data_IF_548274907758
#
_entry.id   IF_548274907758
#
_cell.length_a   1.000
_cell.length_b   1.000
_cell.length_c   1.000
_cell.angle_alpha   90.00
_cell.angle_beta   90.00
_cell.angle_gamma   90.00
#
_symmetry.space_group_name_H-M   'P 1'
#
loop_
_entity.id
_entity.type
_entity.pdbx_description
1 polymer ?
#
# COMPACT_ATOMS: atom_id res chain seq x y z
N UNK A 1 18.62 33.85 -38.21
CA UNK A 1 17.31 33.19 -38.06
C UNK A 1 16.63 32.20 -38.90
N UNK A 2 16.81 30.90 -38.74
CA UNK A 2 15.91 30.02 -39.55
C UNK A 2 14.55 29.76 -38.72
N UNK A 3 13.75 29.45 -39.20
CA UNK A 3 12.22 29.70 -39.04
C UNK A 3 11.78 28.23 -38.46
N UNK A 4 11.14 28.92 -37.18
CA UNK A 4 10.74 27.67 -36.32
C UNK A 4 8.72 27.55 -36.54
N UNK A 5 8.36 26.80 -37.94
CA UNK A 5 7.42 25.92 -37.87
C UNK A 5 7.77 24.30 -38.13
N UNK A 6 7.53 23.20 -38.17
CA UNK A 6 6.45 22.43 -38.25
C UNK A 6 6.42 21.61 -36.42
N UNK A 7 6.34 21.48 -35.42
CA UNK A 7 5.79 20.35 -34.61
C UNK A 7 4.39 19.90 -35.29
N UNK A 8 4.46 19.10 -35.68
CA UNK A 8 3.05 18.17 -36.43
C UNK A 8 2.77 17.50 -35.20
N UNK A 9 1.70 18.26 -35.11
CA UNK A 9 0.48 17.56 -34.36
C UNK A 9 -0.12 15.96 -34.82
N UNK A 10 0.21 15.37 -34.01
CA UNK A 10 -0.18 13.12 -35.15
C UNK A 10 -1.42 13.54 -35.18
N UNK A 11 -1.31 13.30 -36.90
CA UNK A 11 -2.85 13.20 -37.44
C UNK A 11 -3.81 12.13 -37.03
N UNK A 12 -4.80 12.44 -36.55
CA UNK A 12 -5.94 11.29 -36.18
C UNK A 12 -6.21 11.00 -37.70
N UNK A 13 -5.62 9.62 -38.05
CA UNK A 13 -5.88 8.67 -38.63
C UNK A 13 -6.66 7.22 -38.04
N UNK A 14 -7.96 7.37 -38.78
CA UNK A 14 -8.73 6.69 -37.80
C UNK A 14 -8.33 5.08 -38.49
N UNK A 15 -7.37 4.70 -38.96
CA UNK A 15 -7.06 3.38 -39.39
C UNK A 15 -6.12 2.73 -38.70
N UNK A 16 -5.45 3.13 -37.81
CA UNK A 16 -4.57 2.82 -36.55
C UNK A 16 -4.77 2.60 -35.18
N UNK A 17 -5.10 1.28 -35.23
CA UNK A 17 -5.57 1.47 -33.83
C UNK A 17 -4.56 2.02 -32.66
N UNK A 18 -5.04 2.47 -31.44
CA UNK A 18 -4.82 3.61 -30.46
C UNK A 18 -4.88 2.56 -29.19
N UNK A 19 -3.64 2.92 -28.32
CA UNK A 19 -3.84 2.50 -26.79
C UNK A 19 -4.10 3.90 -26.19
N UNK A 20 -4.72 3.81 -25.22
CA UNK A 20 -4.99 4.80 -24.43
C UNK A 20 -5.23 4.44 -22.79
N UNK A 21 -4.28 5.69 -21.93
CA UNK A 21 -4.44 5.27 -20.60
C UNK A 21 -5.43 6.41 -19.65
N UNK A 22 -6.52 6.32 -19.28
CA UNK A 22 -7.17 7.03 -18.52
C UNK A 22 -7.30 6.78 -17.29
N UNK A 23 -7.07 7.90 -16.37
CA UNK A 23 -6.68 7.91 -14.71
C UNK A 23 -8.27 8.72 -14.20
N UNK A 24 -8.89 7.46 -13.32
CA UNK A 24 -9.83 7.51 -12.68
C UNK A 24 -9.39 8.24 -11.26
N UNK A 25 -8.44 7.87 -11.14
CA UNK A 25 -7.78 8.37 -9.41
C UNK A 25 -6.11 8.20 -9.83
N UNK A 26 -5.66 8.88 -8.66
CA UNK A 26 -4.13 8.51 -8.28
C UNK A 26 -3.56 9.61 -8.93
N UNK A 27 -3.99 10.74 -9.57
CA UNK A 27 -3.43 12.04 -10.41
C UNK A 27 -3.28 13.57 -9.86
N UNK A 28 -2.39 13.75 -8.70
CA UNK A 28 -3.10 15.00 -8.28
C UNK A 28 -3.19 15.08 -7.50
N UNK A 29 -3.33 13.75 -6.59
CA UNK A 29 -3.82 13.39 -5.04
C UNK A 29 -2.67 12.34 -4.79
N UNK A 30 -3.20 11.63 -3.46
CA UNK A 30 -2.44 10.40 -3.23
C UNK A 30 -3.62 9.40 -2.84
N UNK A 31 -3.04 8.28 -3.18
CA UNK A 31 -4.77 7.37 -2.80
C UNK A 31 -5.60 7.35 -3.75
N UNK A 32 -6.99 6.53 -3.61
CA UNK A 32 -7.75 6.01 -5.48
C UNK A 32 -7.42 5.79 -6.37
N UNK A 33 -6.12 5.61 -6.25
CA UNK A 33 -5.45 4.33 -7.62
C UNK A 33 -6.16 3.87 -8.43
N UNK A 34 -6.55 4.44 -9.63
CA UNK A 34 -7.21 3.86 -10.70
C UNK A 34 -6.86 3.89 -11.92
N UNK A 35 -6.16 3.22 -12.56
CA UNK A 35 -5.54 3.39 -14.01
C UNK A 35 -6.91 2.54 -15.13
N UNK A 36 -7.06 2.69 -16.09
CA UNK A 36 -7.67 1.91 -17.36
C UNK A 36 -6.82 1.98 -18.55
N UNK A 37 -5.79 0.92 -19.06
CA UNK A 37 -5.81 1.20 -20.48
C UNK A 37 -6.27 0.30 -21.27
N UNK A 38 -6.57 1.06 -22.52
CA UNK A 38 -7.72 0.59 -23.40
C UNK A 38 -6.79 0.28 -24.89
N UNK A 39 -7.38 -0.55 -24.94
CA UNK A 39 -6.32 -1.40 -26.29
C UNK A 39 -7.69 -2.04 -27.56
N UNK A 40 -7.76 -1.58 -28.56
CA UNK A 40 -8.76 -1.46 -29.61
C UNK A 40 -10.35 -1.72 -28.74
N UNK A 41 -10.89 -0.84 -27.87
CA UNK A 41 -11.80 -0.71 -27.13
C UNK A 41 -11.55 -1.50 -26.17
N UNK A 42 -10.89 -2.63 -25.48
CA UNK A 42 -11.14 -3.44 -24.34
C UNK A 42 -10.15 -2.49 -23.30
N UNK A 43 -10.21 -2.98 -22.41
CA UNK A 43 -10.19 -2.40 -20.72
C UNK A 43 -9.52 -2.90 -19.91
N UNK A 44 -7.61 -3.01 -19.65
CA UNK A 44 -7.70 -3.19 -18.32
C UNK A 44 -7.94 -2.67 -17.55
N UNK A 45 -8.18 -2.86 -16.14
CA UNK A 45 -7.89 -1.60 -15.06
C UNK A 45 -6.53 -2.19 -14.47
N UNK A 46 -5.98 -1.17 -13.85
CA UNK A 46 -5.13 -1.23 -12.83
C UNK A 46 -5.18 -0.65 -11.73
N UNK A 47 -5.06 -1.51 -10.94
CA UNK A 47 -6.04 -0.70 -9.38
C UNK A 47 -6.97 -0.38 -9.08
N UNK A 48 -7.40 -0.46 -8.03
CA UNK A 48 -8.95 -0.24 -7.63
C UNK A 48 -9.03 0.16 -5.76
N UNK A 49 -8.49 1.79 -5.98
CA UNK A 49 -8.29 2.04 -4.52
C UNK A 49 -9.05 3.25 -4.05
N UNK A 50 -8.95 2.85 -2.81
CA UNK A 50 -10.11 4.19 -2.36
C UNK A 50 -9.28 5.23 -1.47
N UNK A 51 -9.40 6.63 -0.74
CA UNK A 51 -9.38 7.17 -0.35
C UNK A 51 -10.10 7.57 0.74
N UNK A 52 -9.38 8.31 1.86
CA UNK A 52 -10.42 8.40 3.10
C UNK A 52 -10.74 10.26 3.23
N UNK A 53 -11.77 10.79 3.56
CA UNK A 53 -12.35 11.84 3.62
C UNK A 53 -11.22 12.98 4.15
N UNK A 54 -11.01 14.29 3.53
CA UNK A 54 -10.63 15.15 4.17
C UNK A 54 -11.48 15.86 5.36
N UNK A 55 -10.87 16.48 6.24
CA UNK A 55 -11.84 17.47 7.50
C UNK A 55 -13.08 18.19 6.82
N UNK A 56 -12.54 18.36 5.19
CA UNK A 56 -13.93 19.46 4.20
C UNK A 56 -14.59 18.71 3.74
N UNK A 57 -14.88 17.50 4.41
CA UNK A 57 -16.04 16.23 3.42
C UNK A 57 -16.59 15.73 5.19
N UNK A 58 -17.60 16.80 5.67
CA UNK A 58 -18.43 15.83 6.88
C UNK A 58 -19.46 15.08 6.22
N UNK A 59 -19.27 13.93 6.72
CA UNK A 59 -20.31 12.70 6.28
C UNK A 59 -19.97 12.12 5.23
N UNK A 60 -19.45 12.33 4.96
CA UNK A 60 -18.52 11.03 3.80
C UNK A 60 -17.36 10.25 4.67
N UNK A 61 -17.47 9.05 4.50
CA UNK A 61 -16.71 8.16 5.28
C UNK A 61 -15.62 7.43 4.25
N UNK A 62 -16.11 7.34 2.69
CA UNK A 62 -14.83 7.11 2.00
C UNK A 62 -15.12 7.76 0.65
N UNK A 63 -13.90 7.67 -0.15
CA UNK A 63 -13.90 8.34 -1.58
C UNK A 63 -13.50 7.42 -2.40
N UNK A 64 -14.32 7.08 -3.55
CA UNK A 64 -13.75 6.03 -4.41
C UNK A 64 -13.63 6.91 -5.88
N UNK A 65 -13.29 6.01 -6.72
CA UNK A 65 -13.11 6.70 -8.19
C UNK A 65 -13.89 6.59 -8.54
N UNK A 66 -13.85 7.87 -9.88
CA UNK A 66 -14.94 8.20 -10.47
C UNK A 66 -15.00 6.79 -11.36
N UNK A 67 -16.26 5.53 -11.64
CA UNK A 67 -16.55 4.53 -12.21
C UNK A 67 -17.52 4.64 -12.74
N UNK A 68 -17.57 5.71 -13.54
CA UNK A 68 -18.58 6.61 -14.81
C UNK A 68 -17.90 5.77 -16.40
N UNK A 69 -16.64 6.09 -16.52
CA UNK A 69 -16.05 5.52 -17.44
C UNK A 69 -16.36 3.99 -17.64
N UNK A 70 -15.88 3.34 -16.58
CA UNK A 70 -16.34 1.67 -16.20
C UNK A 70 -17.79 1.15 -16.66
N UNK A 71 -18.32 2.20 -15.92
CA UNK A 71 -19.79 1.84 -15.86
C UNK A 71 -20.27 1.55 -17.14
N UNK A 72 -20.32 2.44 -18.11
CA UNK A 72 -21.07 2.75 -19.47
C UNK A 72 -20.00 1.24 -20.58
N UNK A 73 -19.07 1.06 -19.99
CA UNK A 73 -17.83 0.14 -20.83
C UNK A 73 -17.81 -1.05 -20.13
N UNK A 74 -18.38 -1.54 -19.27
CA UNK A 74 -17.94 -3.00 -18.31
C UNK A 74 -18.02 -4.23 -19.12
N UNK A 75 -18.67 -4.14 -20.30
CA UNK A 75 -18.40 -5.15 -21.21
C UNK A 75 -16.94 -5.03 -22.03
N UNK A 76 -16.57 -4.39 -21.91
CA UNK A 76 -15.33 -4.37 -22.35
C UNK A 76 -14.22 -4.41 -21.60
N UNK A 77 -14.65 -4.26 -20.36
CA UNK A 77 -13.18 -4.56 -19.15
C UNK A 77 -12.97 -6.39 -19.33
N UNK A 78 -12.05 -6.85 -19.44
CA UNK A 78 -11.17 -7.82 -19.44
C UNK A 78 -10.77 -8.49 -18.49
N UNK A 79 -9.78 -7.39 -17.57
CA UNK A 79 -9.51 -7.46 -15.94
C UNK A 79 -9.29 -6.48 -15.61
N UNK A 80 -8.98 -6.89 -13.83
CA UNK A 80 -8.77 -5.89 -13.23
C UNK A 80 -6.82 -6.24 -12.80
N UNK A 81 -5.61 -5.37 -12.48
CA UNK A 81 -4.70 -6.50 -12.15
C UNK A 81 -4.33 -5.83 -10.93
N UNK A 82 -3.96 -5.98 -9.47
CA UNK A 82 -3.88 -5.53 -7.88
C UNK A 82 -2.40 -5.43 -8.44
N UNK A 83 -1.44 -4.31 -8.10
CA UNK A 83 -0.28 -3.96 -8.00
C UNK A 83 0.51 -4.58 -6.62
N UNK A 84 -0.31 -4.23 -5.65
CA UNK A 84 0.02 -4.49 -4.01
C UNK A 84 -1.52 -4.44 -3.12
N UNK A 85 -1.60 -5.07 -1.98
CA UNK A 85 -2.57 -5.17 -1.25
C UNK A 85 -3.05 -3.75 0.14
N UNK A 86 -2.42 -2.59 -0.49
CA UNK A 86 -3.22 -1.37 0.49
C UNK A 86 -4.22 -0.49 0.25
N UNK A 87 -4.82 0.08 0.53
CA UNK A 87 -6.64 -0.09 1.04
C UNK A 87 -6.65 1.37 -0.58
N UNK A 88 -5.59 2.33 -1.11
CA UNK A 88 -5.67 2.98 -1.65
C UNK A 88 -5.48 1.94 -3.21
N UNK A 89 -5.04 0.85 -3.16
CA UNK A 89 -4.72 0.38 -4.52
C UNK A 89 -6.41 -0.71 -5.02
N UNK A 90 -6.86 -1.26 -3.63
CA UNK A 90 -7.46 -2.76 -3.58
C UNK A 90 -9.11 -2.19 -3.36
N UNK A 91 -8.70 -1.21 -2.23
CA UNK A 91 -10.25 -1.11 -1.45
C UNK A 91 -11.49 -0.71 -1.87
N UNK A 92 -11.21 0.03 -3.61
CA UNK A 92 -12.66 0.54 -4.04
C UNK A 92 -13.05 -1.07 -4.67
N UNK A 93 -12.28 -2.12 -5.09
CA UNK A 93 -12.76 -3.20 -5.89
C UNK A 93 -14.16 -3.64 -5.44
N UNK A 94 -14.89 -3.68 -4.15
CA UNK A 94 -16.00 -4.30 -3.75
C UNK A 94 -17.17 -3.63 -4.01
N UNK A 95 -16.45 -2.18 -4.36
CA UNK A 95 -17.52 -1.29 -5.14
C UNK A 95 -17.70 -1.36 -6.98
N UNK A 96 -16.65 -1.29 -7.34
CA UNK A 96 -16.87 -1.79 -8.82
C UNK A 96 -17.35 -2.75 -8.84
N UNK A 97 -16.84 -3.92 -8.20
CA UNK A 97 -17.50 -5.46 -8.45
C UNK A 97 -19.38 -5.04 -8.67
N UNK A 98 -19.64 -4.05 -7.70
CA UNK A 98 -21.26 -3.33 -7.30
C UNK A 98 -22.03 -3.44 -8.66
N UNK A 99 -20.69 -2.52 -9.66
CA UNK A 99 -21.50 -1.80 -10.83
C UNK A 99 -22.10 -3.03 -11.50
N UNK A 100 -22.07 -4.04 -11.89
CA UNK A 100 -22.47 -5.45 -12.82
C UNK A 100 -22.92 -6.53 -11.60
N UNK A 101 -23.61 -7.13 -11.45
CA UNK A 101 -24.05 -7.96 -10.69
C UNK A 101 -24.18 -9.38 -11.44
N UNK A 102 -24.12 -9.15 -12.51
CA UNK A 102 -24.26 -10.36 -13.72
C UNK A 102 -22.60 -10.83 -14.34
N UNK A 103 -21.96 -10.20 -14.09
CA UNK A 103 -20.08 -10.46 -14.35
C UNK A 103 -19.47 -10.69 -13.24
N UNK A 104 -18.39 -11.48 -14.06
CA UNK A 104 -17.54 -12.11 -12.79
C UNK A 104 -16.30 -11.61 -13.65
N UNK A 105 -15.81 -10.63 -13.12
CA UNK A 105 -14.19 -10.30 -13.65
C UNK A 105 -12.92 -11.23 -13.04
N UNK A 106 -12.26 -10.99 -14.17
CA UNK A 106 -10.94 -11.65 -13.84
C UNK A 106 -10.28 -10.10 -12.87
N UNK A 107 -9.40 -11.27 -11.83
CA UNK A 107 -8.71 -10.12 -10.78
C UNK A 107 -7.17 -10.72 -10.62
N UNK A 108 -6.20 -10.64 -10.96
CA UNK A 108 -4.64 -10.34 -11.22
C UNK A 108 -4.48 -9.99 -10.02
N UNK A 109 -2.80 -10.84 -9.65
CA UNK A 109 -2.06 -9.90 -8.15
C UNK A 109 -1.73 -11.00 -7.64
N UNK A 110 -0.38 -10.72 -6.90
CA UNK A 110 0.75 -11.54 -6.07
C UNK A 110 -0.50 -12.09 -4.81
N UNK A 111 -0.21 -13.16 -4.46
CA UNK A 111 -0.94 -13.91 -3.47
C UNK A 111 -1.25 -13.19 -1.86
N UNK A 112 -0.22 -12.27 -1.27
CA UNK A 112 -0.64 -11.81 -0.46
C UNK A 112 -1.90 -10.30 -0.82
N UNK A 113 -1.56 -9.97 -2.27
CA UNK A 113 -2.37 -9.13 -2.49
C UNK A 113 -3.76 -9.77 -2.78
N UNK A 114 -3.89 -10.41 -3.24
CA UNK A 114 -5.29 -11.39 -3.40
C UNK A 114 -5.85 -12.15 -2.12
N UNK A 115 -5.11 -12.50 -1.44
CA UNK A 115 -5.67 -13.17 0.11
C UNK A 115 -6.30 -11.43 1.25
N UNK A 116 -5.73 -10.47 0.92
CA UNK A 116 -6.21 -8.98 1.37
C UNK A 116 -7.41 -8.77 0.46
N UNK A 117 -7.29 -8.99 -0.57
CA UNK A 117 -8.65 -8.53 -1.31
C UNK A 117 -9.47 -9.68 -1.07
N UNK A 118 -9.37 -11.16 -1.03
CA UNK A 118 -10.37 -12.24 -0.54
C UNK A 118 -11.49 -11.94 0.38
N UNK A 119 -10.22 -11.31 1.59
CA UNK A 119 -11.39 -11.03 2.80
C UNK A 119 -12.02 -9.80 2.80
N UNK A 120 -11.67 -8.67 2.35
CA UNK A 120 -12.24 -7.31 1.57
C UNK A 120 -13.86 -7.61 0.94
N UNK A 121 -13.87 -8.36 0.26
CA UNK A 121 -14.59 -9.12 -0.70
C UNK A 121 -15.87 -10.18 -0.40
N UNK A 122 -15.11 -10.85 0.75
CA UNK A 122 -16.26 -11.68 1.35
C UNK A 122 -16.98 -10.80 2.40
N UNK A 123 -16.11 -9.65 3.28
CA UNK A 123 -16.50 -8.90 3.85
C UNK A 123 -17.64 -7.77 3.33
N UNK A 124 -17.87 -7.73 2.02
CA UNK A 124 -18.18 -6.91 1.20
C UNK A 124 -19.92 -7.68 0.42
N UNK A 125 -19.82 -8.80 0.54
CA UNK A 125 -20.73 -9.88 0.22
C UNK A 125 -20.57 -10.05 -1.24
N UNK A 126 -19.36 -10.11 -2.29
CA UNK A 126 -19.56 -9.80 -3.28
C UNK A 126 -18.24 -10.53 -4.11
N UNK A 127 -17.63 -11.74 -3.34
CA UNK A 127 -16.35 -12.42 -3.81
C UNK A 127 -17.05 -13.56 -4.88
N UNK A 128 -17.89 -14.09 -5.08
CA UNK A 128 -18.52 -14.34 -6.20
C UNK A 128 -18.30 -14.04 -7.67
N UNK A 129 -18.21 -12.35 -7.69
CA UNK A 129 -17.86 -11.45 -8.65
C UNK A 129 -16.71 -11.34 -9.18
N UNK A 130 -15.48 -11.69 -8.39
CA UNK A 130 -14.14 -12.22 -8.84
C UNK A 130 -13.78 -13.29 -9.01
N UNK A 131 -13.02 -13.74 -10.34
CA UNK A 131 -11.99 -14.58 -10.35
C UNK A 131 -10.69 -14.35 -9.98
N UNK A 132 -10.02 -14.81 -8.96
CA UNK A 132 -8.51 -14.64 -8.39
C UNK A 132 -7.65 -15.14 -9.82
N UNK A 133 -6.41 -14.80 -10.48
CA UNK A 133 -5.88 -15.52 -11.23
C UNK A 133 -3.91 -14.74 -10.28
N UNK A 134 -3.68 -15.58 -9.73
CA UNK A 134 -2.09 -15.44 -9.19
C UNK A 134 -0.89 -15.22 -9.40
N UNK A 135 -0.12 -14.35 -9.89
CA UNK A 135 0.81 -13.81 -10.83
C UNK A 135 2.02 -14.21 -9.46
N UNK A 136 3.11 -14.63 -10.61
CA UNK A 136 4.65 -14.34 -10.03
C UNK A 136 5.47 -13.61 -10.37
N UNK A 137 5.73 -12.32 -9.75
CA UNK A 137 6.86 -11.58 -10.54
C UNK A 137 8.14 -12.45 -11.58
N UNK A 138 8.32 -12.12 -12.33
CA UNK A 138 8.91 -12.48 -13.22
C UNK A 138 7.83 -13.55 -15.20
N UNK A 139 6.57 -14.00 -14.14
CA UNK A 139 5.95 -14.57 -15.55
C UNK A 139 4.73 -13.89 -16.28
N UNK A 140 4.74 -14.22 -17.12
CA UNK A 140 3.58 -13.49 -18.34
C UNK A 140 2.14 -14.07 -17.58
N UNK A 141 1.20 -12.84 -17.76
CA UNK A 141 -0.15 -13.57 -17.78
C UNK A 141 -1.15 -12.52 -19.26
N UNK A 142 -2.22 -13.23 -19.33
CA UNK A 142 -3.08 -12.38 -20.01
C UNK A 142 -4.34 -12.54 -19.99
N UNK A 143 -5.33 -11.38 -20.66
CA UNK A 143 -6.37 -10.91 -20.35
C UNK A 143 -6.72 -10.38 -21.77
N UNK A 144 -7.63 -11.33 -22.37
CA UNK A 144 -8.02 -10.47 -23.18
C UNK A 144 -6.92 -10.03 -24.90
N UNK A 145 -7.12 -8.83 -25.33
CA UNK A 145 -5.58 -8.73 -26.03
C UNK A 145 -4.79 -7.90 -25.51
N UNK A 146 -4.81 -8.31 -23.77
CA UNK A 146 -3.52 -7.66 -23.04
C UNK A 146 -2.53 -8.80 -22.81
N UNK A 147 -1.29 -8.36 -22.87
CA UNK A 147 -0.21 -9.17 -22.47
C UNK A 147 0.78 -8.79 -21.28
N UNK A 148 0.55 -9.12 -20.38
CA UNK A 148 1.45 -8.52 -18.76
C UNK A 148 2.45 -9.26 -18.22
N UNK A 149 3.73 -8.93 -17.59
CA UNK A 149 4.17 -9.92 -16.94
C UNK A 149 4.90 -8.44 -15.80
N UNK A 150 4.57 -9.04 -14.73
CA UNK A 150 5.05 -8.79 -13.52
C UNK A 150 6.29 -8.47 -13.02
N UNK A 151 6.98 -7.82 -12.55
CA UNK A 151 8.43 -7.53 -12.25
C UNK A 151 8.08 -6.93 -10.09
N UNK A 152 8.72 -7.99 -9.78
CA UNK A 152 9.05 -7.28 -8.03
C UNK A 152 9.40 -6.20 -7.78
N UNK A 153 9.05 -5.44 -6.97
CA UNK A 153 9.22 -4.15 -5.98
C UNK A 153 9.34 -3.98 -4.76
N UNK A 154 10.05 -3.86 -3.85
CA UNK A 154 9.88 -3.33 -3.03
C UNK A 154 9.02 -2.57 -2.21
N UNK A 155 8.20 -2.53 -1.20
CA UNK A 155 7.05 -1.43 -0.60
C UNK A 155 7.39 -1.40 0.42
N UNK A 156 6.01 -0.94 1.38
CA UNK A 156 5.97 -1.36 2.89
C UNK A 156 4.93 -2.36 3.18
N UNK A 157 4.70 -2.85 2.07
CA UNK A 157 3.51 -4.27 2.32
C UNK A 157 4.27 -5.24 1.88
N UNK A 158 4.73 -6.85 2.15
CA UNK A 158 5.33 -7.80 1.08
C UNK A 158 4.26 -8.17 -0.45
N UNK A 159 5.39 -8.19 -1.74
CA UNK A 159 4.74 -8.81 -2.68
C UNK A 159 4.30 -7.57 -3.82
N UNK A 160 4.70 -7.04 -3.68
CA UNK A 160 4.68 -5.62 -4.49
C UNK A 160 4.77 -5.76 -5.83
N UNK A 161 4.44 -5.67 -6.87
CA UNK A 161 4.80 -5.64 -8.17
C UNK A 161 4.55 -4.56 -8.86
N UNK A 162 5.75 -4.32 -9.83
CA UNK A 162 5.16 -3.32 -11.05
C UNK A 162 4.45 -4.34 -12.09
N UNK A 163 3.89 -3.65 -13.04
CA UNK A 163 3.09 -4.15 -13.91
C UNK A 163 3.70 -3.63 -15.53
N UNK A 164 4.07 -4.47 -16.21
CA UNK A 164 4.38 -4.33 -17.79
C UNK A 164 3.22 -4.80 -18.69
N UNK A 165 2.62 -3.87 -19.34
CA UNK A 165 1.70 -3.99 -20.31
C UNK A 165 2.27 -4.08 -21.78
N UNK A 166 2.13 -4.78 -22.38
CA UNK A 166 2.49 -4.90 -23.76
C UNK A 166 1.25 -4.30 -24.47
N UNK A 167 1.45 -3.44 -25.56
CA UNK A 167 0.88 -3.15 -26.72
C UNK A 167 1.71 -3.02 -27.96
N UNK A 168 1.04 -2.96 -29.26
CA UNK A 168 0.89 -2.79 -30.87
C UNK A 168 2.40 -1.38 -30.72
N UNK A 169 1.74 -0.67 -29.84
CA UNK A 169 2.22 0.47 -29.65
C UNK A 169 3.60 1.02 -28.78
N UNK A 170 3.72 -0.26 -28.20
CA UNK A 170 5.03 -0.16 -27.36
C UNK A 170 4.14 -0.70 -26.07
N UNK A 171 5.62 -1.13 -24.84
CA UNK A 171 5.31 -1.20 -23.64
C UNK A 171 4.77 0.18 -22.64
N UNK A 172 3.66 -0.14 -21.67
CA UNK A 172 3.45 0.48 -20.75
C UNK A 172 3.72 -0.26 -19.42
N UNK A 173 4.85 0.57 -18.47
CA UNK A 173 5.38 0.41 -17.12
C UNK A 173 4.72 0.96 -16.42
N UNK A 174 4.21 0.54 -15.57
CA UNK A 174 3.46 0.85 -13.73
C UNK A 174 3.97 0.51 -12.90
N UNK A 175 4.64 1.32 -12.22
CA UNK A 175 5.83 0.80 -11.08
C UNK A 175 4.89 -0.09 -9.79
N UNK A 176 3.63 0.58 -9.36
CA UNK A 176 3.15 0.45 -8.52
C UNK A 176 3.42 1.22 -7.77
N UNK A 177 3.53 1.08 -6.08
CA UNK A 177 4.46 1.93 -5.00
C UNK A 177 5.64 0.92 -5.07
N UNK A 178 6.51 1.77 -4.79
CA UNK A 178 7.82 0.98 -4.79
C UNK A 178 8.88 2.28 -4.19
N UNK A 179 9.77 1.22 -3.39
CA UNK A 179 11.28 1.57 -3.20
C UNK A 179 12.31 1.16 -3.89
N UNK A 180 13.88 1.90 -3.89
CA UNK A 180 14.87 0.36 -3.69
C UNK A 180 15.01 0.35 -2.33
N UNK A 181 15.22 -0.62 -1.87
CA UNK A 181 15.35 -0.81 -0.49
C UNK A 181 16.62 -2.32 -1.28
N UNK A 182 17.90 -2.46 -0.36
CA UNK A 182 19.16 -3.17 -1.32
C UNK A 182 19.02 -4.37 0.38
N UNK A 183 18.79 -3.80 1.55
CA UNK A 183 18.58 -4.85 2.19
C UNK A 183 16.94 -5.53 2.60
N UNK A 184 16.02 -5.41 1.95
CA UNK A 184 14.83 -5.78 2.60
C UNK A 184 14.68 -7.05 3.39
N UNK A 185 13.78 -7.08 4.67
CA UNK A 185 13.84 -8.03 5.50
C UNK A 185 13.41 -9.45 5.09
N UNK A 186 12.67 -9.79 3.77
CA UNK A 186 12.47 -11.09 3.41
C UNK A 186 13.56 -11.39 2.62
N UNK A 187 14.75 -10.31 2.43
CA UNK A 187 15.72 -10.85 1.26
C UNK A 187 15.51 -10.60 0.18
N UNK A 188 14.27 -10.37 -0.03
CA UNK A 188 13.76 -10.03 -2.24
C UNK A 188 13.89 -8.49 -2.49
N UNK A 189 15.17 -7.71 -2.78
CA UNK A 189 15.14 -6.56 -3.24
C UNK A 189 13.99 -6.06 -4.59
N UNK A 190 13.96 -4.60 -4.76
CA UNK A 190 13.28 -4.56 -6.08
C UNK A 190 14.37 -5.18 -7.64
N UNK A 191 13.57 -6.04 -8.31
CA UNK A 191 14.07 -6.57 -8.80
C UNK A 191 14.73 -5.91 -10.68
N UNK A 192 16.05 -4.92 -9.91
CA UNK A 192 16.44 -3.82 -10.66
C UNK A 192 16.80 -4.65 -12.48
N UNK A 193 17.29 -6.02 -12.10
CA UNK A 193 17.75 -6.87 -13.57
C UNK A 193 16.83 -6.50 -14.61
N UNK A 194 15.10 -7.49 -13.95
CA UNK A 194 14.32 -7.29 -14.53
C UNK A 194 13.62 -6.39 -14.94
N UNK A 195 13.87 -4.79 -14.75
CA UNK A 195 13.35 -3.53 -15.31
C UNK A 195 14.84 -3.01 -16.12
N UNK A 196 15.89 -3.64 -15.57
CA UNK A 196 16.69 -3.20 -16.93
C UNK A 196 16.47 -4.16 -18.28
N UNK A 197 16.29 -5.40 -18.02
CA UNK A 197 15.45 -6.13 -19.05
C UNK A 197 14.28 -6.17 -19.69
N UNK A 198 13.26 -5.13 -19.67
CA UNK A 198 12.47 -4.28 -20.16
C UNK A 198 12.37 -3.68 -20.40
N UNK A 199 13.65 -2.38 -20.22
CA UNK A 199 14.61 -1.19 -20.85
C UNK A 199 14.88 -1.50 -21.90
N UNK A 200 15.75 -2.50 -22.04
CA UNK A 200 16.52 -3.22 -23.23
C UNK A 200 15.20 -3.37 -24.48
N UNK A 201 14.38 -3.78 -24.33
CA UNK A 201 13.08 -3.78 -25.00
C UNK A 201 12.58 -2.61 -25.50
N UNK A 202 12.35 -1.45 -24.89
CA UNK A 202 12.02 -0.58 -25.20
C UNK A 202 10.91 -0.41 -24.26
N UNK A 203 10.24 0.77 -23.25
CA UNK A 203 9.46 0.66 -22.30
C UNK A 203 8.63 2.16 -23.39
N UNK A 204 7.87 2.19 -23.69
CA UNK A 204 7.25 3.20 -24.56
C UNK A 204 6.79 4.32 -23.37
N UNK A 205 5.91 4.16 -22.37
CA UNK A 205 5.28 4.91 -21.40
C UNK A 205 5.58 4.34 -20.21
N UNK A 206 6.06 5.03 -19.27
CA UNK A 206 5.91 4.99 -17.41
C UNK A 206 5.06 5.48 -17.11
N UNK A 207 4.47 4.61 -16.22
CA UNK A 207 4.04 5.36 -15.14
C UNK A 207 4.22 5.09 -13.74
N UNK A 208 4.56 6.38 -13.33
CA UNK A 208 5.45 5.92 -11.92
C UNK A 208 5.30 6.20 -10.37
N UNK A 209 5.13 5.85 -9.81
CA UNK A 209 4.93 6.21 -7.99
C UNK A 209 6.01 7.71 -7.79
N UNK A 210 4.97 8.66 -7.37
CA UNK A 210 6.06 10.37 -7.20
C UNK A 210 5.46 10.60 -5.91
N UNK A 211 5.30 9.74 -4.87
CA UNK A 211 4.44 10.24 -3.61
C UNK A 211 5.66 10.69 -2.35
N UNK A 212 7.02 10.58 -2.51
CA UNK A 212 8.06 11.33 -1.93
C UNK A 212 9.41 11.84 -2.51
N UNK A 213 8.57 12.18 -3.65
CA UNK A 213 9.19 13.23 -5.29
C UNK A 213 9.89 14.17 -3.93
N UNK A 214 9.16 14.47 -3.24
CA UNK A 214 10.00 16.18 -2.90
C UNK A 214 11.22 15.34 -1.45
N UNK A 215 11.08 14.33 -1.35
CA UNK A 215 12.13 13.77 -0.15
C UNK A 215 13.57 13.51 -1.04
N UNK A 216 14.18 14.12 -0.44
CA UNK A 216 15.81 13.94 -1.02
C UNK A 216 16.80 12.75 -0.68
N UNK A 217 17.59 12.35 -1.48
CA UNK A 217 17.91 11.21 -1.22
C UNK A 217 17.13 9.60 -1.57
N UNK A 218 17.77 8.45 -0.79
CA UNK A 218 17.14 7.21 -0.73
C UNK A 218 16.14 7.12 0.22
N UNK A 219 15.59 6.03 0.41
CA UNK A 219 14.53 6.01 1.47
C UNK A 219 15.18 5.06 2.07
N UNK A 220 14.93 5.36 3.46
CA UNK A 220 15.96 4.11 4.47
C UNK A 220 14.99 2.51 4.13
N UNK A 221 16.06 1.71 4.52
CA UNK A 221 15.53 0.24 4.90
C UNK A 221 14.33 0.58 5.86
N UNK A 222 13.34 -0.46 5.59
CA UNK A 222 12.76 -1.13 6.95
C UNK A 222 13.43 -1.63 7.61
N UNK A 223 14.37 -2.70 7.75
CA UNK A 223 15.27 -2.56 8.32
C UNK A 223 15.89 -2.05 9.46
N UNK A 224 15.82 -0.76 9.15
CA UNK A 224 16.73 0.03 10.42
C UNK A 224 15.45 0.55 11.04
N UNK A 225 14.68 0.27 11.05
CA UNK A 225 13.56 0.11 12.02
C UNK A 225 13.68 -0.78 13.64
N UNK A 226 13.81 -1.81 13.03
CA UNK A 226 14.12 -2.95 13.90
C UNK A 226 15.08 -2.80 15.36
N UNK A 227 16.05 -2.12 14.84
CA UNK A 227 16.92 -2.07 16.31
C UNK A 227 16.23 -1.23 17.45
N UNK A 228 15.69 0.15 16.97
CA UNK A 228 14.64 1.27 17.33
C UNK A 228 13.81 0.57 18.15
N UNK A 229 12.70 -0.55 17.54
CA UNK A 229 11.95 -1.00 18.66
C UNK A 229 12.49 -2.11 19.29
N UNK A 230 13.61 -2.31 19.19
CA UNK A 230 14.13 -3.53 19.86
C UNK A 230 14.51 -2.81 21.34
N UNK A 231 15.26 -1.41 21.08
CA UNK A 231 15.74 -0.67 21.79
C UNK A 231 14.26 -0.21 23.00
N UNK A 232 13.35 0.52 22.77
CA UNK A 232 11.97 1.35 22.82
C UNK A 232 11.79 -0.18 23.82
N UNK A 233 10.97 -1.66 23.52
CA UNK A 233 10.66 -2.38 24.14
C UNK A 233 11.13 -2.98 24.82
N UNK A 234 12.40 -3.39 24.82
CA UNK A 234 13.73 -3.89 25.77
C UNK A 234 13.88 -2.85 27.51
N UNK A 235 13.78 -1.25 27.00
CA UNK A 235 13.81 -0.40 28.38
C UNK A 235 12.11 0.04 28.56
N UNK A 236 10.88 -0.69 28.10
CA UNK A 236 9.55 -0.04 28.36
C UNK A 236 9.74 -1.24 29.65
N UNK A 237 9.00 -0.13 31.46
CA UNK A 237 8.92 -0.87 31.99
C UNK A 237 7.49 -1.64 32.49
N UNK A 238 6.88 -0.78 31.45
CA UNK A 238 5.52 -1.74 31.40
C UNK A 238 4.92 -2.80 29.66
N UNK A 239 3.63 -2.63 29.96
CA UNK A 239 3.24 -2.54 28.66
C UNK A 239 3.48 -1.89 27.58
N UNK A 240 3.87 -2.37 26.48
CA UNK A 240 4.22 -1.63 25.29
C UNK A 240 2.97 -1.54 24.29
N UNK A 241 2.61 -0.92 23.76
CA UNK A 241 1.13 -0.93 22.57
C UNK A 241 2.03 -0.49 21.16
N UNK A 242 1.97 -1.31 20.03
CA UNK A 242 2.46 -0.85 18.99
C UNK A 242 1.72 -0.33 17.64
N UNK A 243 1.41 0.59 17.21
CA UNK A 243 0.39 1.47 16.30
C UNK A 243 0.79 1.26 14.60
N UNK A 244 0.61 0.39 13.92
CA UNK A 244 0.53 0.54 12.69
C UNK A 244 0.11 -0.14 11.61
N UNK A 245 0.41 -0.15 10.48
CA UNK A 245 -0.82 -0.69 9.42
C UNK A 245 -0.79 -2.29 9.73
N UNK A 246 -1.64 -2.83 9.40
CA UNK A 246 -2.33 -4.12 9.40
C UNK A 246 -1.38 -5.08 8.16
N UNK A 247 -1.67 -4.16 7.42
CA UNK A 247 -0.75 -4.72 5.87
C UNK A 247 0.78 -4.50 5.91
N UNK A 248 1.27 -3.70 6.71
CA UNK A 248 3.05 -3.63 7.14
C UNK A 248 3.47 -4.82 8.01
N UNK A 249 3.63 -5.94 7.26
CA UNK A 249 3.96 -7.13 7.34
C UNK A 249 5.57 -7.48 8.22
N UNK A 250 6.31 -6.49 7.45
CA UNK A 250 7.69 -6.48 7.67
C UNK A 250 7.78 -5.45 9.15
N UNK A 251 7.26 -4.64 9.53
CA UNK A 251 7.01 -4.15 10.81
C UNK A 251 6.35 -4.49 11.94
N UNK A 252 5.07 -5.81 11.88
CA UNK A 252 4.86 -6.40 12.88
C UNK A 252 6.17 -7.61 13.02
N UNK A 253 7.01 -8.04 12.12
CA UNK A 253 7.62 -8.91 11.61
C UNK A 253 8.94 -8.81 13.35
N UNK A 254 9.09 -7.30 13.04
CA UNK A 254 10.08 -6.78 13.51
C UNK A 254 9.42 -6.20 15.16
N UNK A 255 8.23 -5.75 15.29
CA UNK A 255 7.57 -6.07 16.72
C UNK A 255 8.05 -7.42 17.08
N UNK A 256 7.26 -8.79 16.98
CA UNK A 256 7.23 -9.66 17.33
C UNK A 256 8.71 -10.19 17.85
N UNK A 257 10.09 -10.12 16.77
CA UNK A 257 10.99 -10.36 17.24
C UNK A 257 11.62 -9.35 18.12
N UNK A 258 11.29 -8.37 18.27
CA UNK A 258 12.15 -7.51 19.63
C UNK A 258 11.27 -7.87 20.75
N UNK A 259 9.63 -8.61 20.57
CA UNK A 259 9.10 -9.03 21.86
C UNK A 259 9.43 -10.37 22.23
N UNK A 260 9.99 -10.99 21.72
CA UNK A 260 10.45 -12.76 21.92
C UNK A 260 11.65 -12.02 22.65
N UNK A 261 12.63 -11.37 21.98
CA UNK A 261 14.11 -11.27 22.61
C UNK A 261 13.93 -10.65 23.84
N UNK A 262 13.08 -9.58 24.30
CA UNK A 262 12.61 -9.89 25.73
C UNK A 262 11.55 -10.15 26.78
N UNK A 263 11.03 -11.49 26.10
CA UNK A 263 10.56 -12.50 26.47
C UNK A 263 9.13 -12.15 26.99
N UNK A 264 8.37 -11.31 26.19
CA UNK A 264 6.83 -10.88 25.98
C UNK A 264 6.13 -11.56 25.19
N UNK A 265 4.98 -11.91 25.60
CA UNK A 265 3.83 -12.04 24.62
C UNK A 265 3.41 -10.79 23.65
N UNK A 266 2.88 -11.78 22.66
CA UNK A 266 2.25 -10.60 21.30
C UNK A 266 0.54 -10.73 21.85
N UNK A 267 0.19 -9.48 21.38
CA UNK A 267 -1.74 -9.64 21.45
C UNK A 267 -1.79 -8.10 19.76
N UNK A 268 -2.61 -9.21 19.11
CA UNK A 268 -3.22 -8.78 18.15
C UNK A 268 -4.57 -7.68 18.22
N UNK A 269 -4.69 -6.80 17.84
CA UNK A 269 -5.70 -6.00 18.30
C UNK A 269 -6.02 -4.85 16.63
N UNK A 270 -7.46 -5.53 16.36
CA UNK A 270 -8.13 -5.00 14.97
C UNK A 270 -8.53 -5.71 14.41
N UNK A 271 -9.66 -5.59 13.97
CA UNK A 271 -9.93 -6.94 12.79
C UNK A 271 -8.97 -6.84 11.18
N UNK A 272 -8.59 -5.90 10.56
CA UNK A 272 -8.10 -5.82 9.73
C UNK A 272 -6.67 -5.64 10.04
N UNK A 273 -5.86 -6.09 11.60
CA UNK A 273 -4.94 -6.42 11.79
C UNK A 273 -4.72 -8.11 11.72
N UNK A 274 -5.81 -8.41 12.84
CA UNK A 274 -6.23 -10.63 12.47
C UNK A 274 -5.96 -10.70 10.96
N UNK A 275 -6.92 -10.21 10.17
CA UNK A 275 -7.07 -10.93 8.58
C UNK A 275 -5.96 -10.68 7.95
N UNK A 276 -4.71 -9.72 8.28
CA UNK A 276 -3.54 -9.84 7.37
C UNK A 276 -2.48 -10.09 8.18
N UNK A 277 -2.53 -10.52 9.43
CA UNK A 277 -1.92 -11.76 10.14
C UNK A 277 -1.87 -12.97 9.89
N UNK A 278 -3.35 -13.39 9.77
CA UNK A 278 -3.53 -14.72 9.66
C UNK A 278 -3.27 -14.68 8.07
N UNK A 279 -3.42 -14.15 6.89
CA UNK A 279 -3.11 -14.37 5.62
C UNK A 279 -1.58 -14.62 5.43
N UNK A 280 -0.88 -13.74 6.28
CA UNK A 280 0.75 -13.65 6.04
C UNK A 280 0.90 -14.87 7.00
N UNK A 281 0.46 -15.64 7.73
CA UNK A 281 0.76 -16.83 8.40
C UNK A 281 1.23 -17.87 7.43
N UNK A 282 -0.29 -17.99 7.03
CA UNK A 282 -0.87 -18.81 5.84
C UNK A 282 0.39 -18.86 4.73
N UNK A 283 0.36 -17.99 4.19
CA UNK A 283 1.93 -17.60 3.27
C UNK A 283 3.13 -17.97 3.50
N UNK A 284 3.19 -17.75 5.40
CA UNK A 284 5.01 -18.32 5.42
C UNK A 284 5.32 -16.52 5.77
N UNK A 285 4.88 -15.05 5.03
CA UNK A 285 5.47 -14.28 5.01
C UNK A 285 5.70 -13.54 6.69
N UNK A 286 4.71 -14.05 7.73
CA UNK A 286 5.02 -13.78 8.85
C UNK A 286 5.17 -14.77 9.82
N UNK A 287 6.31 -15.19 10.43
CA UNK A 287 6.66 -16.51 11.33
C UNK A 287 6.35 -15.65 12.76
N UNK A 288 5.32 -16.47 13.32
CA UNK A 288 4.78 -16.15 14.95
C UNK A 288 4.43 -17.67 15.63
N UNK A 289 5.45 -17.90 16.50
CA UNK A 289 4.97 -19.25 17.11
C UNK A 289 3.90 -18.91 18.19
N UNK A 290 2.44 -20.07 18.08
CA UNK A 290 1.19 -20.04 18.69
C UNK A 290 1.66 -19.74 20.33
N UNK A 291 2.91 -20.18 20.96
CA UNK A 291 3.19 -20.04 22.34
C UNK A 291 3.35 -18.26 22.38
N UNK A 292 3.75 -17.80 21.70
CA UNK A 292 4.19 -16.18 21.91
C UNK A 292 2.88 -15.12 21.54
N UNK A 293 1.67 -16.04 21.17
CA UNK A 293 0.68 -14.95 21.14
C UNK A 293 -0.74 -15.66 21.92
N UNK A 294 -1.06 -14.21 22.53
CA UNK A 294 -2.25 -14.24 23.69
C UNK A 294 -2.92 -13.76 22.91
N UNK A 295 -4.56 -14.30 23.26
CA UNK A 295 -5.97 -13.52 23.05
C UNK A 295 -5.98 -11.93 23.87
N UNK A 296 -6.16 -10.91 23.22
CA UNK A 296 -6.34 -9.90 23.50
C UNK A 296 -7.12 -9.62 24.94
N UNK A 297 -8.05 -10.58 25.35
CA UNK A 297 -8.93 -10.34 26.33
C UNK A 297 -8.19 -11.19 27.81
N UNK A 298 -6.92 -11.37 27.66
CA UNK A 298 -5.95 -11.99 28.68
C UNK A 298 -5.09 -10.87 28.63
N UNK A 299 -5.09 -10.30 27.78
CA UNK A 299 -3.95 -9.39 28.02
C UNK A 299 -4.10 -8.24 30.11
N UNK A 300 -4.62 -7.81 30.41
CA UNK A 300 -5.69 -7.78 31.58
C UNK A 300 -4.86 -8.44 32.49
N UNK A 301 -4.64 -9.81 32.52
CA UNK A 301 -4.70 -10.75 33.24
C UNK A 301 -3.09 -11.17 33.95
N UNK A 302 -2.35 -10.87 32.70
CA UNK A 302 -1.32 -10.53 32.26
C UNK A 302 -0.30 -9.00 33.14
N UNK A 303 1.43 -9.72 33.17
CA UNK A 303 2.15 -9.09 33.86
C UNK A 303 2.46 -7.97 32.91
N UNK A 304 1.87 -6.82 32.94
CA UNK A 304 2.03 -5.73 31.70
C UNK A 304 3.66 -5.75 31.11
N UNK A 305 4.53 -5.88 32.23
CA UNK A 305 5.91 -5.65 31.50
C UNK A 305 6.56 -7.15 30.69
N UNK A 306 5.37 -7.79 30.59
CA UNK A 306 5.42 -9.11 29.77
C UNK A 306 4.45 -8.92 28.26
N UNK A 307 3.80 -8.00 28.43
CA UNK A 307 3.03 -8.14 26.74
C UNK A 307 3.43 -6.74 26.26
N UNK A 308 3.06 -6.94 24.69
CA UNK A 308 3.29 -6.18 23.73
C UNK A 308 1.83 -6.48 22.69
N UNK A 309 1.33 -5.21 22.62
CA UNK A 309 0.26 -5.09 21.64
C UNK A 309 0.59 -4.30 20.79
N UNK A 310 -0.01 -5.53 19.61
CA UNK A 310 0.10 -4.76 18.44
C UNK A 310 -1.42 -4.33 17.22
N UNK A 311 -1.05 -2.99 17.20
CA UNK A 311 -2.86 -2.81 16.80
C UNK A 311 -2.78 -2.11 15.56
N UNK A 312 -4.17 -1.27 15.13
CA UNK A 312 -4.44 -0.58 13.96
C UNK A 312 -4.87 0.51 14.51
N UNK A 313 -5.01 2.08 14.15
CA UNK A 313 -5.33 3.11 14.21
C UNK A 313 -4.00 4.75 14.57
N UNK A 314 -3.11 3.82 13.95
CA UNK A 314 -2.15 4.89 13.35
C UNK A 314 -2.44 6.26 13.18
N UNK A 315 -3.30 6.50 12.08
CA UNK A 315 -4.24 7.43 11.22
C UNK A 315 -4.74 8.43 12.11
N UNK A 316 -5.18 7.85 13.04
CA UNK A 316 -6.23 8.52 14.03
C UNK A 316 -7.42 8.34 13.69
N UNK A 317 -8.10 7.13 13.05
CA UNK A 317 -8.83 6.50 12.86
C UNK A 317 -10.02 6.49 13.58
N UNK A 318 -11.06 7.33 13.38
CA UNK A 318 -12.59 6.84 14.67
C UNK A 318 -12.94 5.74 15.26
N UNK A 319 -12.67 5.12 16.27
CA UNK A 319 -13.13 3.99 16.69
C UNK A 319 -12.17 2.85 16.54
N UNK A 320 -10.92 3.28 16.02
CA UNK A 320 -9.56 2.84 15.94
C UNK A 320 -9.11 1.90 17.72
N UNK A 321 -8.35 0.88 17.54
CA UNK A 321 -8.29 0.53 18.78
C UNK A 321 -7.29 1.42 19.17
N UNK A 322 -6.05 2.38 18.53
CA UNK A 322 -5.46 3.36 19.53
C UNK A 322 -6.34 4.46 19.67
N UNK A 323 -7.42 4.44 18.90
CA UNK A 323 -8.14 5.77 19.03
C UNK A 323 -9.14 5.73 20.48
N UNK A 324 -9.50 4.70 20.76
CA UNK A 324 -10.03 4.20 21.98
C UNK A 324 -9.42 4.09 22.98
N UNK A 325 -8.13 3.35 23.11
CA UNK A 325 -7.25 3.93 23.97
C UNK A 325 -6.56 5.11 24.20
N UNK A 326 -6.12 6.27 23.43
CA UNK A 326 -6.26 7.11 23.85
C UNK A 326 -7.66 7.84 24.91
N UNK A 327 -8.65 7.68 24.47
CA UNK A 327 -9.92 8.04 24.87
C UNK A 327 -10.07 7.54 26.25
N UNK A 328 -9.55 6.07 26.87
CA UNK A 328 -9.74 5.47 28.25
C UNK A 328 -10.88 4.78 27.47
N UNK A 329 -11.65 4.11 26.76
CA UNK A 329 -12.56 3.66 26.43
C UNK A 329 -12.68 2.50 25.56
N UNK A 330 -11.09 1.57 25.35
CA UNK A 330 -10.79 0.43 25.20
C UNK A 330 -11.39 -0.90 25.92
N UNK A 331 -12.22 -1.64 25.45
CA UNK A 331 -12.64 -2.69 26.19
C UNK A 331 -11.63 -3.49 27.42
N UNK A 332 -10.51 -3.58 26.64
CA UNK A 332 -9.44 -5.06 27.23
C UNK A 332 -8.08 -4.01 27.49
N UNK A 333 -8.07 -2.89 26.73
CA UNK A 333 -7.01 -2.35 26.99
C UNK A 333 -6.70 -1.16 27.50
N UNK A 334 -6.13 -0.87 28.79
CA UNK A 334 -6.03 0.34 29.39
C UNK A 334 -4.77 0.91 29.89
N UNK A 335 -4.17 2.08 29.15
CA UNK A 335 -3.15 2.82 29.40
C UNK A 335 -2.97 3.54 30.77
N UNK A 336 -2.32 2.96 30.99
CA UNK A 336 -1.55 3.79 32.22
C UNK A 336 0.27 4.26 32.30
N UNK A 337 0.47 5.20 33.72
CA UNK A 337 1.53 5.99 33.60
C UNK A 337 2.82 4.94 33.73
N UNK A 338 3.61 4.43 32.94
CA UNK A 338 4.60 3.75 32.70
C UNK A 338 4.33 2.85 31.39
N UNK A 339 3.15 3.27 30.70
CA UNK A 339 2.89 2.09 29.54
C UNK A 339 3.68 2.99 28.59
N UNK A 340 4.01 2.07 27.12
CA UNK A 340 4.58 2.72 26.42
C UNK A 340 3.96 2.32 24.84
N UNK A 341 4.07 3.80 24.00
CA UNK A 341 2.91 3.47 23.03
C UNK A 341 4.14 4.20 21.49
N UNK A 342 3.91 3.28 20.71
CA UNK A 342 4.92 3.70 19.45
C UNK A 342 4.07 3.66 18.65
N UNK A 343 3.96 4.89 17.78
CA UNK A 343 3.23 5.18 16.92
C UNK A 343 4.01 4.62 15.32
N UNK A 344 4.10 3.61 14.76
CA UNK A 344 5.05 2.77 14.15
C UNK A 344 4.18 3.54 11.98
N UNK A 345 4.10 4.96 12.06
CA UNK A 345 3.39 4.91 10.86
C UNK A 345 3.48 6.48 10.06
N UNK A 346 4.31 6.75 9.13
CA UNK A 346 4.02 7.98 8.71
C UNK A 346 2.71 8.74 9.10
N UNK A 347 2.42 10.19 8.75
CA UNK A 347 1.52 10.84 8.86
C UNK A 347 0.84 10.87 7.45
N UNK A 348 0.02 10.23 6.81
CA UNK A 348 -1.07 10.61 5.73
C UNK A 348 -1.85 11.90 5.51
N UNK A 349 -1.04 12.31 4.47
CA UNK A 349 -1.91 14.09 4.40
C UNK A 349 -3.19 14.08 4.24
N UNK A 350 -3.72 15.20 5.24
CA UNK A 350 -5.40 15.15 5.71
C UNK A 350 -5.70 14.77 7.07
N UNK A 351 -4.88 13.80 7.68
CA UNK A 351 -4.96 13.20 9.08
C UNK A 351 -4.30 13.76 10.34
N UNK A 352 -3.13 14.50 9.84
CA UNK A 352 -2.50 15.38 10.94
C UNK A 352 -3.48 15.76 12.21
N UNK A 353 -4.48 16.73 12.22
CA UNK A 353 -4.94 16.73 13.00
C UNK A 353 -5.66 15.39 13.68
N UNK A 354 -6.30 14.44 13.23
CA UNK A 354 -7.02 13.18 13.68
C UNK A 354 -5.73 12.76 14.74
N UNK A 355 -4.54 12.28 14.25
CA UNK A 355 -3.35 11.97 14.29
C UNK A 355 -2.88 12.38 15.73
N UNK A 356 -2.78 14.17 15.80
CA UNK A 356 -1.98 15.12 16.83
C UNK A 356 -3.37 14.74 18.32
N UNK A 357 -4.52 14.70 17.75
CA UNK A 357 -6.08 14.31 18.41
C UNK A 357 -5.58 13.18 19.50
N UNK A 358 -4.84 12.16 18.90
CA UNK A 358 -4.64 11.08 19.56
C UNK A 358 -3.50 11.15 20.34
N UNK A 359 -2.67 10.98 20.20
CA UNK A 359 -1.40 11.69 20.60
C UNK A 359 -1.42 12.58 22.01
N UNK A 360 -2.07 13.79 21.77
CA UNK A 360 -2.63 14.19 22.97
C UNK A 360 -3.58 13.36 23.53
N UNK A 361 -4.08 12.97 23.28
CA UNK A 361 -5.09 11.50 24.26
C UNK A 361 -4.17 10.57 24.99
N UNK A 362 -2.77 9.75 24.19
CA UNK A 362 -1.93 9.16 24.88
C UNK A 362 -1.03 9.98 25.74
N UNK A 363 -1.00 10.72 25.62
CA UNK A 363 -0.40 11.88 27.10
C UNK A 363 -1.33 12.00 27.89
N UNK A 364 -2.07 12.06 28.01
CA UNK A 364 -2.96 12.56 29.01
C UNK A 364 -3.10 11.01 29.97
N UNK A 365 -3.16 10.18 29.45
CA UNK A 365 -2.93 8.84 29.77
C UNK A 365 -1.43 8.63 30.97
N UNK A 366 -0.93 9.17 30.92
CA UNK A 366 0.53 9.24 31.49
C UNK A 366 1.59 7.89 30.62
N UNK A 367 1.07 7.66 29.30
CA UNK A 367 2.07 6.97 28.87
C UNK A 367 3.41 7.74 27.99
N UNK A 368 4.41 6.51 28.29
CA UNK A 368 5.67 7.48 27.34
C UNK A 368 4.93 7.11 25.74
N UNK A 369 4.99 8.37 24.95
CA UNK A 369 4.71 8.31 23.36
C UNK A 369 6.13 8.48 22.73
N UNK A 370 6.58 7.40 21.36
CA UNK A 370 7.08 7.36 20.49
C UNK A 370 6.45 7.71 19.29
N UNK A 371 6.76 8.36 18.61
CA UNK A 371 6.22 8.99 17.23
C UNK A 371 7.34 9.40 16.42
N UNK A 372 7.25 9.89 14.66
CA UNK A 372 7.81 10.45 14.41
C UNK A 372 7.43 11.97 14.61
N UNK A 373 8.41 12.79 14.13
CA UNK A 373 9.83 13.09 13.54
C UNK A 373 10.40 12.76 14.99
N UNK A 374 10.64 12.67 15.82
CA UNK A 374 10.84 12.52 17.22
C UNK A 374 12.12 11.66 17.57
N UNK A 375 11.37 10.05 16.91
CA UNK A 375 11.98 9.16 17.13
C UNK A 375 11.88 8.26 15.60
N UNK A 376 12.81 7.52 15.41
CA UNK A 376 12.92 6.93 14.08
C UNK A 376 12.22 5.73 13.53
N UNK A 377 10.78 5.57 14.09
CA UNK A 377 10.20 4.47 14.62
C UNK A 377 9.33 3.72 13.02
N UNK A 378 9.51 4.67 11.71
CA UNK A 378 9.01 4.19 10.91
C UNK A 378 9.52 4.53 9.47
N UNK A 379 9.74 3.62 8.17
CA UNK A 379 10.55 3.88 6.96
C UNK A 379 9.32 3.94 6.05
N UNK A 380 9.28 5.19 5.13
CA UNK A 380 8.58 5.25 4.17
C UNK A 380 8.51 3.77 3.38
N UNK A 381 7.74 3.88 2.50
CA UNK A 381 7.53 2.39 1.42
C UNK A 381 7.94 3.15 0.16
N UNK A 382 7.68 4.58 -0.06
CA UNK A 382 7.98 5.11 -1.32
C UNK A 382 9.43 5.78 -1.91
N UNK A 383 9.30 5.63 -2.96
CA UNK A 383 11.34 5.89 -3.46
C UNK A 383 11.24 7.42 -3.31
N UNK A 384 12.63 7.55 -2.87
CA UNK A 384 12.49 9.20 -2.60
C UNK A 384 13.65 9.53 -3.92
N UNK A 385 13.75 11.11 -3.91
CA UNK A 385 14.19 11.98 -5.05
C UNK A 385 14.96 11.25 -5.85
N UNK A 386 16.30 10.35 -5.40
CA UNK A 386 17.49 9.87 -6.08
C UNK A 386 16.58 8.52 -6.75
N UNK A 387 15.95 7.50 -5.88
CA UNK A 387 14.81 6.84 -6.59
C UNK A 387 14.74 6.64 -7.81
N UNK A 388 14.09 7.68 -7.62
CA UNK A 388 12.96 7.80 -8.77
C UNK A 388 13.83 8.52 -10.01
N UNK A 389 15.06 9.19 -9.79
CA UNK A 389 16.05 9.72 -10.73
C UNK A 389 16.76 8.36 -11.31
N UNK A 390 17.04 7.42 -10.80
CA UNK A 390 17.37 5.72 -10.98
C UNK A 390 16.65 5.03 -11.63
N UNK A 391 15.48 4.87 -11.23
CA UNK A 391 14.42 4.44 -12.16
C UNK A 391 14.04 4.92 -13.32
N UNK A 392 13.94 6.16 -13.57
CA UNK A 392 13.59 7.12 -14.95
C UNK A 392 15.41 6.55 -15.90
N UNK A 393 16.47 6.94 -15.28
CA UNK A 393 17.97 6.65 -16.11
C UNK A 393 17.67 5.36 -16.44
N UNK A 394 17.20 4.26 -15.21
CA UNK A 394 17.69 2.50 -16.39
C UNK A 394 16.40 2.01 -16.89
N UNK A 395 15.26 2.98 -16.70
CA UNK A 395 14.08 2.13 -17.42
C UNK A 395 14.04 3.27 -19.24
N UNK A 396 14.69 4.54 -19.05
CA UNK A 396 14.40 5.36 -20.30
C UNK A 396 13.34 5.26 -20.85
N UNK A 397 12.32 5.87 -20.36
CA UNK A 397 10.89 5.76 -21.32
C UNK A 397 10.87 6.70 -22.40
N UNK A 398 10.32 6.38 -23.38
CA UNK A 398 9.69 7.55 -24.09
C UNK A 398 8.63 8.80 -24.09
N UNK A 399 8.07 8.50 -22.96
CA UNK A 399 7.14 8.85 -22.25
C UNK A 399 7.29 8.53 -20.76
N UNK A 400 6.76 9.68 -20.07
CA UNK A 400 6.26 9.59 -18.43
C UNK A 400 5.63 10.09 -17.45
N UNK A 401 4.69 9.79 -17.11
CA UNK A 401 3.84 10.99 -16.44
C UNK A 401 3.88 10.15 -15.27
N UNK A 402 4.06 10.69 -14.04
CA UNK A 402 4.28 10.91 -12.60
C UNK A 402 2.55 10.17 -11.98
N UNK A 403 2.47 9.09 -11.21
CA UNK A 403 1.36 8.98 -10.52
C UNK A 403 1.31 8.89 -9.47
N UNK A 404 0.28 8.77 -8.23
CA UNK A 404 0.50 8.45 -6.88
C UNK A 404 0.77 9.83 -6.09
N UNK A 405 0.04 10.81 -6.22
CA UNK A 405 1.23 12.33 -5.75
C UNK A 405 -0.07 13.02 -6.13
N UNK A 406 0.27 13.89 -5.15
CA UNK A 406 -0.73 15.94 -5.31
C UNK A 406 -0.14 16.74 -6.39
N UNK A 407 -0.37 17.75 -6.97
CA UNK A 407 0.40 18.53 -7.66
C UNK A 407 1.77 19.18 -7.42
N UNK A 408 1.94 19.39 -6.22
CA UNK A 408 3.70 19.34 -5.81
C UNK A 408 4.34 18.32 -6.07
N UNK A 409 3.80 16.86 -5.95
CA UNK A 409 4.56 15.31 -6.04
C UNK A 409 4.71 15.48 -8.15
N UNK A 410 4.06 15.57 -8.56
CA UNK A 410 3.96 15.04 -10.07
C UNK A 410 4.95 16.38 -10.84
N UNK A 411 4.76 17.46 -10.27
CA UNK A 411 5.65 18.59 -10.99
C UNK A 411 7.16 18.77 -10.59
N UNK A 412 7.48 18.65 -9.30
CA UNK A 412 8.73 18.31 -9.23
C UNK A 412 9.80 17.23 -9.73
#
# INVERSE_FOLDING_TARGET
MPDSSDRDAPSSDPEHGSARVVFLGGVGEVGRNMACVELDGRILIVDVGLSFPHAEMPGIDLVLPDFEYVRERFDDVEAVVLTHGHQDHIGALPYLLRERRDRVLPVFGTAFTLALADGQLEEHGVRDRAEFHEVTPGEAATAGPFSMRSLRVTHSIPDGMAVVIDTPFGSILHTGDFKIDQTPLDGRPTDLHALAEEAGRGVHLLLSDSTNAEEAGYTESERSVGPVLQDIIARAPQMVVVACFSSHIHRIQQVVNAARSDERVVAFLGRSMHQSVEAARTLGLLHVPDADVIPIEEVEARDPSRVVVICTGSQGEPYSALSLMAAREHKWVKLDAGDTVVLSSSLIPGNEPAIHRVIDGLYRTGADVFHLPAYPVHASGHAGAEELRLMLSLVRPRWFIPIHGERRHLAH
#
